data_IF_303032778103
#
_entry.id   IF_303032778103
#
_cell.length_a   1.000
_cell.length_b   1.000
_cell.length_c   1.000
_cell.angle_alpha   90.00
_cell.angle_beta   90.00
_cell.angle_gamma   90.00
#
_symmetry.space_group_name_H-M   'P 1'
#
loop_
_entity.id
_entity.type
_entity.pdbx_description
1 polymer ?
#
# COMPACT_ATOMS: atom_id res chain seq x y z
N UNK A 1 49.61 -18.59 -36.78
CA UNK A 1 48.28 -18.84 -36.14
C UNK A 1 47.95 -19.90 -34.98
N UNK A 2 47.93 -19.11 -34.20
CA UNK A 2 47.97 -20.18 -32.99
C UNK A 2 46.32 -20.56 -32.17
N UNK A 3 45.43 -21.56 -32.55
CA UNK A 3 44.35 -21.24 -31.84
C UNK A 3 44.08 -21.57 -31.03
N UNK A 4 43.12 -20.52 -30.32
CA UNK A 4 42.54 -20.91 -28.73
C UNK A 4 41.51 -21.50 -28.69
N UNK A 5 41.81 -22.97 -28.26
CA UNK A 5 40.55 -23.96 -27.93
C UNK A 5 40.04 -23.85 -26.43
N UNK A 6 38.81 -23.19 -26.56
CA UNK A 6 37.82 -23.55 -24.93
C UNK A 6 37.24 -24.86 -25.04
N UNK A 7 37.09 -25.66 -24.02
CA UNK A 7 36.70 -26.78 -23.35
C UNK A 7 36.13 -26.49 -22.11
N UNK A 8 34.95 -26.21 -22.22
CA UNK A 8 33.77 -26.27 -20.84
C UNK A 8 33.41 -27.85 -21.20
N UNK A 9 33.06 -27.62 -19.03
CA UNK A 9 32.57 -29.31 -18.66
C UNK A 9 31.78 -28.45 -17.85
N UNK A 10 30.39 -29.40 -17.91
CA UNK A 10 29.61 -28.83 -16.96
C UNK A 10 29.47 -30.03 -16.09
N UNK A 11 29.33 -29.61 -14.32
CA UNK A 11 29.23 -30.93 -13.64
C UNK A 11 27.80 -31.06 -12.98
N UNK A 12 27.39 -32.12 -12.43
CA UNK A 12 26.19 -33.01 -11.92
C UNK A 12 25.19 -31.47 -10.97
N UNK A 13 26.34 -29.95 -11.04
CA UNK A 13 25.44 -29.02 -9.91
C UNK A 13 25.50 -27.89 -10.66
N UNK A 14 25.21 -27.51 -12.25
CA UNK A 14 25.15 -26.77 -13.34
C UNK A 14 26.42 -25.51 -12.80
N UNK A 15 27.57 -25.83 -12.43
CA UNK A 15 28.53 -24.26 -12.13
C UNK A 15 29.73 -24.94 -13.00
N UNK A 16 29.48 -23.58 -13.66
CA UNK A 16 30.88 -23.86 -15.13
C UNK A 16 32.13 -22.93 -14.43
N UNK A 17 33.23 -24.27 -14.32
CA UNK A 17 34.96 -23.79 -14.05
C UNK A 17 35.12 -23.83 -15.53
N UNK A 18 36.00 -22.67 -15.56
CA UNK A 18 36.85 -21.79 -16.13
C UNK A 18 38.27 -22.26 -15.94
N UNK A 19 39.35 -23.50 -16.44
CA UNK A 19 40.97 -23.73 -16.34
C UNK A 19 41.12 -22.91 -17.67
N UNK A 20 42.29 -21.86 -16.90
CA UNK A 20 43.14 -21.22 -18.21
C UNK A 20 44.41 -21.99 -17.45
N UNK A 21 44.69 -22.26 -19.31
CA UNK A 21 46.28 -22.83 -19.17
C UNK A 21 46.92 -22.04 -19.75
N UNK A 22 47.96 -21.99 -18.94
CA UNK A 22 48.82 -20.50 -19.35
C UNK A 22 50.06 -20.68 -20.44
N UNK A 23 50.13 -20.13 -21.17
CA UNK A 23 50.90 -19.58 -22.01
C UNK A 23 51.62 -18.31 -21.86
N UNK A 24 52.61 -18.31 -21.51
CA UNK A 24 53.27 -16.65 -21.81
C UNK A 24 53.64 -15.97 -22.99
N UNK A 25 52.77 -14.68 -22.67
CA UNK A 25 52.98 -13.59 -23.71
C UNK A 25 51.89 -12.92 -24.46
N UNK A 26 51.82 -11.87 -23.85
CA UNK A 26 50.66 -11.00 -24.43
C UNK A 26 49.55 -10.72 -23.64
N UNK A 27 49.50 -9.71 -23.28
CA UNK A 27 48.21 -8.76 -22.23
C UNK A 27 47.05 -8.51 -23.55
N UNK A 28 45.90 -9.07 -23.37
CA UNK A 28 44.72 -8.34 -24.31
C UNK A 28 43.84 -8.66 -23.54
N UNK A 29 43.17 -7.41 -22.91
CA UNK A 29 41.87 -7.35 -22.12
C UNK A 29 40.87 -8.05 -23.44
N UNK A 30 40.42 -9.47 -22.65
CA UNK A 30 39.42 -9.64 -22.82
C UNK A 30 38.62 -10.17 -21.86
N UNK A 31 38.47 -9.42 -20.69
CA UNK A 31 37.42 -9.72 -19.72
C UNK A 31 36.37 -8.57 -19.80
N UNK A 32 35.12 -8.88 -20.07
CA UNK A 32 33.61 -8.47 -19.95
C UNK A 32 32.66 -8.32 -21.01
N UNK A 33 32.71 -9.42 -21.81
CA UNK A 33 31.48 -9.71 -22.50
C UNK A 33 30.76 -10.78 -22.44
N UNK A 34 31.06 -11.77 -21.33
CA UNK A 34 30.18 -12.87 -20.90
C UNK A 34 29.35 -13.24 -19.78
N UNK A 35 28.96 -11.91 -19.54
CA UNK A 35 28.53 -11.86 -17.97
C UNK A 35 26.85 -10.86 -18.10
N UNK A 36 26.36 -11.17 -19.44
CA UNK A 36 24.86 -10.52 -19.42
C UNK A 36 24.03 -11.23 -19.90
N UNK A 37 23.62 -12.39 -19.54
CA UNK A 37 22.46 -12.98 -20.44
C UNK A 37 21.58 -13.91 -19.48
N UNK A 38 21.80 -13.26 -18.16
CA UNK A 38 20.57 -14.02 -17.00
C UNK A 38 20.03 -12.67 -16.81
N UNK A 39 19.84 -11.58 -17.67
CA UNK A 39 18.65 -9.88 -17.41
C UNK A 39 17.55 -11.20 -17.54
N UNK A 40 16.55 -11.98 -16.79
CA UNK A 40 15.96 -12.40 -16.57
C UNK A 40 14.75 -11.72 -17.12
N UNK A 41 14.12 -11.59 -17.91
CA UNK A 41 12.83 -10.73 -18.41
C UNK A 41 12.39 -9.74 -17.07
N UNK A 42 12.74 -8.72 -16.80
CA UNK A 42 12.53 -7.84 -15.62
C UNK A 42 10.91 -7.61 -16.79
N UNK A 43 9.98 -7.54 -16.15
CA UNK A 43 8.97 -7.55 -16.89
C UNK A 43 8.70 -5.93 -16.72
N UNK A 44 8.96 -5.43 -18.06
CA UNK A 44 9.00 -3.71 -17.90
C UNK A 44 7.68 -3.36 -17.56
N UNK A 45 7.53 -3.26 -16.85
CA UNK A 45 6.41 -2.19 -15.58
C UNK A 45 7.12 -0.78 -16.16
N UNK A 46 6.07 0.12 -16.40
CA UNK A 46 6.56 1.98 -16.32
C UNK A 46 5.47 2.47 -15.58
N UNK A 47 5.83 2.99 -14.46
CA UNK A 47 5.21 3.39 -13.52
C UNK A 47 5.01 5.38 -13.45
N UNK A 48 3.94 5.54 -13.92
CA UNK A 48 3.32 7.15 -13.56
C UNK A 48 2.69 7.70 -12.49
N UNK A 49 3.55 8.42 -11.99
CA UNK A 49 2.80 9.07 -10.89
C UNK A 49 2.06 10.68 -11.38
N UNK A 50 1.15 11.26 -10.47
CA UNK A 50 0.58 11.84 -10.33
C UNK A 50 1.25 12.83 -9.49
N UNK A 51 2.46 12.85 -8.43
CA UNK A 51 2.44 13.46 -7.61
C UNK A 51 1.27 13.61 -6.31
N UNK A 52 2.12 14.12 -5.25
CA UNK A 52 1.55 14.08 -3.55
C UNK A 52 0.22 15.54 -3.83
N UNK A 53 -0.41 15.16 -3.54
CA UNK A 53 -1.36 16.76 -3.09
C UNK A 53 -1.82 16.19 -1.63
N UNK A 54 -1.97 17.24 -0.84
CA UNK A 54 -2.57 17.62 0.30
C UNK A 54 -3.67 17.27 0.48
N UNK A 55 -4.41 16.09 1.56
CA UNK A 55 -6.22 16.08 1.67
C UNK A 55 -6.23 16.11 3.25
N UNK A 56 -5.26 15.94 3.84
CA UNK A 56 -6.02 16.22 5.65
C UNK A 56 -4.46 17.08 5.89
N UNK A 57 -4.05 17.02 7.26
CA UNK A 57 -3.05 17.54 8.36
C UNK A 57 -2.54 16.50 8.16
N UNK A 58 -1.05 16.16 7.77
CA UNK A 58 -0.06 14.78 7.49
C UNK A 58 -0.54 13.74 6.51
N UNK A 59 -1.75 13.79 5.47
CA UNK A 59 -1.99 12.81 4.73
C UNK A 59 -1.78 13.38 3.32
N UNK A 60 -1.04 12.53 2.08
CA UNK A 60 -1.41 13.08 0.72
C UNK A 60 -1.73 12.17 -0.08
N UNK A 61 -2.84 12.59 -0.78
CA UNK A 61 -2.85 11.64 -2.23
C UNK A 61 -1.91 11.45 -2.98
N UNK A 62 -2.17 10.24 -4.16
CA UNK A 62 -1.42 10.52 -5.39
C UNK A 62 -2.11 9.38 -5.87
N UNK A 63 -1.93 9.45 -7.43
CA UNK A 63 -2.53 8.03 -7.98
C UNK A 63 -1.15 7.67 -9.22
N UNK A 64 -1.15 6.43 -9.08
CA UNK A 64 -0.28 5.95 -10.21
C UNK A 64 -0.99 5.26 -11.27
N UNK A 65 0.05 5.24 -12.49
CA UNK A 65 -1.32 4.58 -13.65
C UNK A 65 0.47 3.23 -13.83
N UNK A 66 0.04 2.76 -14.04
CA UNK A 66 1.00 1.06 -13.97
C UNK A 66 0.92 0.32 -15.50
N UNK A 67 1.81 0.76 -16.55
CA UNK A 67 1.22 -0.14 -17.87
C UNK A 67 2.56 -0.90 -18.11
N UNK A 68 2.44 -1.72 -19.18
CA UNK A 68 3.22 -2.79 -19.49
C UNK A 68 3.05 -4.22 -20.41
N UNK A 69 3.92 -4.61 -20.79
CA UNK A 69 3.21 -6.27 -21.57
C UNK A 69 3.20 -7.07 -20.59
N UNK A 70 3.64 -6.91 -19.31
CA UNK A 70 3.43 -7.88 -18.20
C UNK A 70 2.55 -7.77 -17.80
N UNK A 71 1.25 -6.51 -17.32
CA UNK A 71 0.43 -6.48 -16.62
C UNK A 71 -1.09 -6.80 -17.19
N UNK A 72 -1.43 -7.12 -16.92
CA UNK A 72 -2.78 -7.64 -17.07
C UNK A 72 -3.86 -7.25 -17.76
N UNK A 73 -4.35 -7.11 -18.60
CA UNK A 73 -5.03 -5.82 -19.72
C UNK A 73 -4.46 -4.73 -19.96
N UNK A 74 -2.31 -4.63 -19.72
CA UNK A 74 -2.13 -3.49 -20.26
C UNK A 74 -1.90 -2.37 -19.17
N UNK A 75 -2.91 -2.41 -18.17
CA UNK A 75 -2.70 -1.36 -17.76
C UNK A 75 -3.32 -1.40 -16.21
N UNK A 76 -2.52 -1.01 -14.81
CA UNK A 76 -3.26 -1.15 -13.72
C UNK A 76 -3.57 0.31 -13.23
N UNK A 77 -4.16 0.79 -11.83
CA UNK A 77 -4.15 1.95 -11.63
C UNK A 77 -4.04 1.50 -10.19
N UNK A 78 -3.32 2.45 -9.47
CA UNK A 78 -2.73 2.46 -7.81
C UNK A 78 -3.52 3.95 -7.16
N UNK A 79 -3.58 3.81 -5.77
CA UNK A 79 -4.11 5.00 -5.30
C UNK A 79 -3.34 4.55 -4.14
N UNK A 80 -2.67 6.12 -3.25
CA UNK A 80 -1.50 5.54 -2.65
C UNK A 80 -1.91 6.95 -1.46
N UNK A 81 -2.20 6.76 -0.40
CA UNK A 81 -2.12 7.56 1.11
C UNK A 81 -0.44 7.33 1.41
N UNK A 82 0.16 8.76 1.39
CA UNK A 82 1.32 8.73 2.27
C UNK A 82 1.21 9.40 2.96
N UNK A 83 1.13 9.10 4.72
CA UNK A 83 0.72 9.32 6.09
C UNK A 83 2.05 9.57 6.56
N UNK A 84 2.21 10.89 7.23
CA UNK A 84 3.13 11.88 8.11
C UNK A 84 2.80 11.41 9.52
N UNK A 85 3.58 10.23 10.03
CA UNK A 85 3.32 9.38 11.23
C UNK A 85 3.68 10.54 12.34
N UNK A 86 4.25 11.53 12.67
CA UNK A 86 4.60 12.85 13.35
C UNK A 86 3.57 13.95 13.19
N UNK A 87 2.66 14.07 12.38
CA UNK A 87 1.58 15.14 11.94
C UNK A 87 0.63 15.07 13.13
N UNK A 88 0.67 16.29 13.65
CA UNK A 88 -0.74 16.24 14.81
C UNK A 88 -2.12 16.10 14.27
N UNK A 89 -2.47 15.24 15.17
CA UNK A 89 -3.80 14.42 14.91
C UNK A 89 -3.92 13.94 13.93
N UNK A 90 -2.62 13.16 13.20
CA UNK A 90 -2.54 11.51 12.75
C UNK A 90 -2.75 10.85 14.17
N UNK A 91 -3.49 9.55 14.08
CA UNK A 91 -3.99 8.66 14.92
C UNK A 91 -4.78 7.89 13.92
N UNK A 92 -4.17 5.87 14.67
CA UNK A 92 -5.08 4.84 13.58
C UNK A 92 -6.15 3.86 14.65
N UNK A 93 -7.07 3.57 14.06
CA UNK A 93 -7.43 2.42 14.25
C UNK A 93 -7.73 1.25 13.49
N UNK A 94 -8.32 -0.06 13.78
CA UNK A 94 -8.77 -1.19 13.21
C UNK A 94 -10.09 -1.77 13.36
N UNK A 95 -10.12 -2.80 12.83
CA UNK A 95 -11.84 -3.36 13.03
C UNK A 95 -11.57 -3.65 14.36
N UNK A 96 -12.97 -3.72 15.29
CA UNK A 96 -12.68 -3.97 16.39
C UNK A 96 -13.19 -4.96 16.71
N UNK A 97 -12.64 -6.30 17.29
CA UNK A 97 -13.31 -7.65 17.39
C UNK A 97 -15.10 -7.72 18.08
N UNK A 98 -15.40 -8.66 17.35
CA UNK A 98 -17.10 -8.82 18.06
C UNK A 98 -17.23 -9.01 19.89
N UNK A 99 -18.30 -8.86 20.05
CA UNK A 99 -19.38 -8.90 21.26
C UNK A 99 -18.99 -10.22 22.02
N UNK A 100 -17.94 -10.46 22.75
CA UNK A 100 -17.63 -11.89 23.48
C UNK A 100 -16.92 -12.67 22.52
N UNK A 101 -16.00 -11.54 21.40
CA UNK A 101 -14.84 -12.48 20.91
C UNK A 101 -13.81 -13.48 21.82
N UNK A 102 -13.46 -14.32 21.56
CA UNK A 102 -12.48 -15.10 22.48
C UNK A 102 -10.87 -14.96 20.94
N UNK A 103 -10.11 -13.82 21.16
CA UNK A 103 -9.17 -14.18 20.27
C UNK A 103 -8.06 -15.60 20.54
N UNK A 104 -7.89 -16.18 19.21
CA UNK A 104 -7.30 -17.50 18.71
C UNK A 104 -8.45 -18.32 19.21
N UNK A 105 -9.34 -18.31 18.75
CA UNK A 105 -10.68 -19.61 18.41
C UNK A 105 -10.18 -20.35 17.04
N UNK A 106 -9.63 -19.88 16.46
CA UNK A 106 -9.12 -20.32 14.10
C UNK A 106 -11.15 -21.17 14.13
N UNK A 107 -12.08 -20.31 15.11
CA UNK A 107 -13.37 -21.29 14.89
C UNK A 107 -14.11 -20.00 15.14
N UNK A 108 -14.17 -18.85 13.73
CA UNK A 108 -15.32 -17.89 13.41
C UNK A 108 -16.10 -17.10 14.56
N UNK A 109 -15.65 -16.29 15.20
CA UNK A 109 -16.58 -15.01 15.36
C UNK A 109 -16.13 -13.89 15.85
N UNK A 110 -14.05 -13.92 15.69
CA UNK A 110 -13.60 -12.69 16.30
C UNK A 110 -14.04 -11.05 15.55
N UNK A 111 -14.57 -11.32 14.67
CA UNK A 111 -14.90 -9.97 13.80
C UNK A 111 -16.37 -9.96 13.56
N UNK A 112 -17.49 -8.94 13.48
CA UNK A 112 -18.61 -8.72 12.40
C UNK A 112 -17.81 -8.32 11.17
N UNK A 113 -18.00 -8.83 10.31
CA UNK A 113 -17.70 -8.08 8.41
C UNK A 113 -18.08 -6.82 8.09
N UNK A 114 -17.59 -6.10 7.90
CA UNK A 114 -18.15 -4.44 7.29
C UNK A 114 -17.41 -4.18 6.10
N UNK A 115 -17.91 -3.44 4.76
CA UNK A 115 -17.26 -2.35 4.16
C UNK A 115 -16.65 -1.77 4.66
N UNK A 116 -15.47 -1.15 4.10
CA UNK A 116 -14.54 -0.23 4.14
C UNK A 116 -15.32 0.95 4.61
N UNK A 117 -16.47 0.94 3.86
CA UNK A 117 -17.26 2.54 3.65
C UNK A 117 -18.00 2.31 5.43
N UNK A 118 -18.15 1.12 5.44
CA UNK A 118 -19.30 1.12 7.34
C UNK A 118 -18.29 1.67 7.87
N UNK A 119 -16.73 0.71 7.61
CA UNK A 119 -15.99 0.93 8.73
C UNK A 119 -15.88 2.55 9.09
N UNK A 120 -15.29 3.06 8.26
CA UNK A 120 -14.85 4.44 7.82
C UNK A 120 -16.46 5.06 8.98
N UNK A 121 -17.32 5.26 8.55
CA UNK A 121 -18.81 5.45 8.93
C UNK A 121 -18.99 5.29 10.33
N UNK A 122 -18.52 4.37 11.13
CA UNK A 122 -18.96 3.58 11.84
C UNK A 122 -17.50 4.70 13.16
N UNK A 123 -16.30 4.78 12.59
CA UNK A 123 -15.28 5.61 13.44
C UNK A 123 -15.15 6.60 12.95
N UNK A 124 -15.73 7.03 11.67
CA UNK A 124 -15.20 8.55 11.39
C UNK A 124 -14.08 8.74 11.40
N UNK A 125 -13.06 8.11 10.22
CA UNK A 125 -11.48 8.47 10.50
C UNK A 125 -11.69 8.77 8.50
N UNK A 126 -10.84 9.89 8.46
CA UNK A 126 -10.83 10.57 7.02
C UNK A 126 -10.28 9.37 6.14
N UNK A 127 -9.14 8.73 6.21
CA UNK A 127 -8.85 7.59 5.31
C UNK A 127 -8.94 6.35 5.85
N UNK A 128 -9.46 5.42 5.08
CA UNK A 128 -9.76 3.69 5.29
C UNK A 128 -9.29 2.97 4.22
N UNK A 129 -8.67 1.54 5.01
CA UNK A 129 -8.31 0.93 4.12
C UNK A 129 -8.81 -0.56 4.22
N UNK A 130 -8.77 -1.86 3.40
CA UNK A 130 -9.29 -3.17 3.97
C UNK A 130 -7.51 -3.47 4.38
N UNK A 131 -7.53 -4.49 5.10
CA UNK A 131 -6.03 -4.83 5.78
C UNK A 131 -6.04 -6.28 5.92
N UNK A 132 -5.89 -6.92 6.96
CA UNK A 132 -5.74 -8.21 6.85
C UNK A 132 -6.95 -9.06 6.19
N UNK A 133 -5.82 -10.78 5.99
CA UNK A 133 -7.22 -11.83 5.57
C UNK A 133 -7.65 -12.26 6.43
N UNK A 134 -8.92 -12.69 6.23
CA UNK A 134 -9.99 -13.41 7.15
C UNK A 134 -10.93 -14.57 6.67
N UNK A 135 -11.22 -15.50 7.18
CA UNK A 135 -11.95 -16.89 6.63
C UNK A 135 -13.01 -16.19 6.05
N UNK A 136 -13.43 -16.51 4.82
CA UNK A 136 -14.32 -15.97 3.80
C UNK A 136 -15.10 -16.57 3.43
N UNK A 137 -16.69 -16.28 3.42
CA UNK A 137 -17.60 -15.96 2.25
C UNK A 137 -18.01 -15.31 1.07
N UNK A 138 -16.97 -14.26 1.75
CA UNK A 138 -16.61 -13.31 0.64
C UNK A 138 -17.62 -12.61 -0.17
N UNK A 139 -18.89 -12.48 0.61
CA UNK A 139 -20.08 -11.65 0.07
C UNK A 139 -20.04 -10.41 -0.02
N UNK A 140 -20.85 -9.60 -0.75
CA UNK A 140 -20.99 -7.96 -1.26
C UNK A 140 -22.02 -7.68 -0.47
N UNK A 141 -23.41 -8.41 -0.09
CA UNK A 141 -24.82 -7.95 0.19
C UNK A 141 -24.81 -8.59 2.06
N UNK A 142 -24.01 -9.07 2.49
CA UNK A 142 -24.10 -9.11 4.09
C UNK A 142 -22.99 -9.39 4.86
N UNK A 143 -23.54 -8.79 6.49
CA UNK A 143 -22.08 -8.96 7.63
C UNK A 143 -22.33 -10.41 7.85
N UNK A 144 -21.36 -10.99 8.17
CA UNK A 144 -21.23 -12.36 8.75
C UNK A 144 -19.77 -12.00 9.56
N UNK A 145 -20.34 -13.21 11.12
CA UNK A 145 -19.21 -13.43 12.28
C UNK A 145 -18.22 -14.55 11.23
N UNK A 146 -16.79 -14.05 11.48
CA UNK A 146 -15.86 -14.36 11.27
C UNK A 146 -14.74 -14.49 12.01
N UNK A 147 -13.46 -14.88 11.42
CA UNK A 147 -12.46 -14.87 12.23
C UNK A 147 -11.08 -13.94 11.04
N UNK A 148 -10.14 -13.76 12.00
CA UNK A 148 -9.05 -12.85 11.30
C UNK A 148 -7.91 -13.88 10.85
N UNK A 149 -7.06 -13.92 9.53
CA UNK A 149 -5.86 -14.87 10.10
C UNK A 149 -4.66 -13.52 10.05
N UNK A 150 -4.26 -14.35 10.98
CA UNK A 150 -3.31 -13.85 11.80
C UNK A 150 -3.30 -12.78 13.08
N UNK A 151 -2.44 -11.66 12.90
CA UNK A 151 -2.54 -10.94 14.27
C UNK A 151 -3.61 -9.32 14.12
N UNK A 152 -4.60 -9.10 14.43
CA UNK A 152 -5.29 -8.17 14.71
C UNK A 152 -5.22 -7.69 16.47
N UNK A 153 -4.92 -6.62 16.62
CA UNK A 153 -5.19 -5.45 17.65
C UNK A 153 -6.18 -4.38 17.47
N UNK A 154 -7.14 -3.87 18.47
CA UNK A 154 -7.65 -3.00 17.88
C UNK A 154 -7.72 -1.97 18.96
N UNK A 155 -7.12 -0.82 18.91
CA UNK A 155 -7.42 0.05 20.29
C UNK A 155 -7.07 -0.62 21.66
N UNK A 156 -5.90 -1.31 21.17
CA UNK A 156 -5.42 -2.07 22.59
C UNK A 156 -6.09 -3.68 23.04
N UNK A 157 -6.95 -3.80 22.51
CA UNK A 157 -7.36 -4.91 22.63
C UNK A 157 -7.07 -6.04 21.50
N UNK A 158 -6.74 -7.25 21.92
CA UNK A 158 -6.68 -8.69 20.68
C UNK A 158 -7.93 -8.51 20.70
N UNK A 159 -8.11 -8.96 18.99
CA UNK A 159 -8.90 -9.21 18.53
C UNK A 159 -8.82 -10.64 17.81
N UNK A 160 -7.18 -10.79 17.10
CA UNK A 160 -6.81 -12.07 16.60
C UNK A 160 -5.53 -12.59 16.95
N UNK A 161 -4.92 -13.47 17.13
CA UNK A 161 -3.90 -13.87 17.91
C UNK A 161 -2.69 -13.86 16.66
N UNK A 162 -1.27 -13.93 16.85
CA UNK A 162 -0.35 -13.59 15.97
C UNK A 162 -0.21 -15.57 15.29
N UNK A 163 -0.01 -15.37 14.44
CA UNK A 163 0.53 -16.26 13.31
C UNK A 163 1.35 -16.66 12.48
N UNK A 164 2.34 -17.63 12.84
CA UNK A 164 3.64 -17.60 12.17
C UNK A 164 3.64 -17.21 10.59
N UNK A 165 2.95 -17.60 10.00
CA UNK A 165 2.62 -17.46 7.96
C UNK A 165 2.28 -16.29 7.55
N UNK A 166 2.29 -15.23 8.74
CA UNK A 166 2.13 -13.78 8.32
C UNK A 166 3.55 -12.68 9.00
N UNK A 167 3.04 -11.07 8.16
CA UNK A 167 3.91 -10.60 8.82
C UNK A 167 2.83 -9.67 9.10
N UNK A 168 3.24 -8.92 10.32
CA UNK A 168 2.61 -8.02 11.59
C UNK A 168 2.90 -6.54 11.43
N UNK A 169 2.26 -5.62 10.79
CA UNK A 169 2.40 -4.61 11.22
C UNK A 169 1.67 -4.13 12.62
N UNK A 170 2.50 -3.26 13.31
CA UNK A 170 2.51 -3.04 15.00
C UNK A 170 2.22 -1.45 15.10
N UNK A 171 1.28 -1.37 15.58
CA UNK A 171 1.40 0.62 15.74
C UNK A 171 1.12 1.10 16.93
N UNK A 172 1.56 1.73 17.57
CA UNK A 172 1.29 2.05 19.21
C UNK A 172 0.32 3.44 19.32
N UNK A 173 0.25 3.39 20.52
CA UNK A 173 -1.06 5.04 20.29
C UNK A 173 0.40 6.00 19.76
N UNK A 174 1.34 6.02 19.76
CA UNK A 174 2.03 7.40 19.50
C UNK A 174 2.30 7.18 17.75
N UNK A 175 2.16 6.29 17.22
CA UNK A 175 2.12 6.11 15.84
C UNK A 175 3.55 5.73 15.47
N UNK A 176 3.61 4.97 16.51
CA UNK A 176 5.72 4.48 16.48
C UNK A 176 4.85 3.26 15.22
N UNK A 177 5.07 3.01 14.35
CA UNK A 177 4.95 2.02 13.12
C UNK A 177 6.53 1.10 12.89
N UNK A 178 6.45 -0.46 13.20
CA UNK A 178 7.08 -1.79 12.56
C UNK A 178 6.28 -2.69 11.98
N UNK A 179 6.95 -3.67 11.59
CA UNK A 179 6.70 -4.72 11.10
C UNK A 179 7.53 -5.92 11.77
N UNK A 180 6.88 -6.94 11.79
CA UNK A 180 7.32 -8.26 12.46
C UNK A 180 7.38 -9.48 12.07
N UNK A 181 7.95 -10.49 12.14
CA UNK A 181 7.28 -11.47 11.54
C UNK A 181 6.34 -12.33 12.33
N UNK A 182 5.66 -12.96 11.89
CA UNK A 182 4.21 -13.53 12.74
C UNK A 182 4.84 -14.65 13.53
N UNK A 183 4.21 -14.99 14.84
CA UNK A 183 4.69 -15.94 15.65
C UNK A 183 5.77 -15.76 16.78
N UNK A 184 5.86 -14.29 16.64
CA UNK A 184 7.07 -13.65 17.24
C UNK A 184 6.55 -12.46 17.76
N UNK A 185 5.44 -11.64 17.69
CA UNK A 185 5.51 -10.13 17.59
C UNK A 185 5.19 -9.90 19.25
N UNK A 186 5.79 -9.09 20.06
CA UNK A 186 6.04 -8.03 21.13
C UNK A 186 4.90 -7.38 21.38
N UNK A 187 3.77 -7.53 21.92
CA UNK A 187 2.31 -6.72 21.83
C UNK A 187 2.63 -5.59 23.16
N UNK A 188 3.76 -5.64 23.65
CA UNK A 188 3.52 -4.67 25.00
C UNK A 188 3.70 -3.55 24.24
N UNK A 189 2.94 -2.21 24.38
CA UNK A 189 2.53 -0.99 24.49
C UNK A 189 1.72 -1.00 22.92
N UNK A 190 1.38 -2.08 21.97
CA UNK A 190 0.84 -2.22 21.19
C UNK A 190 -0.53 -1.38 20.49
N UNK A 191 -1.12 -0.68 20.05
CA UNK A 191 -2.29 -0.23 20.41
C UNK A 191 -3.18 -0.56 19.04
N UNK A 192 -2.94 -1.19 17.52
CA UNK A 192 -3.63 -1.21 16.92
C UNK A 192 -2.60 -2.17 16.06
N UNK A 193 -2.86 -3.44 15.52
CA UNK A 193 -2.16 -4.23 14.24
C UNK A 193 -2.80 -4.64 13.44
N UNK A 194 -2.51 -5.23 12.28
CA UNK A 194 -2.75 -6.06 11.33
C UNK A 194 -1.54 -6.61 10.52
N UNK A 195 -2.37 -7.93 9.99
CA UNK A 195 -1.26 -9.01 9.77
C UNK A 195 -1.35 -8.99 7.94
N UNK A 196 -0.37 -8.86 7.35
CA UNK A 196 -0.02 -9.26 5.74
C UNK A 196 0.39 -10.68 5.44
N UNK A 197 0.02 -10.83 4.30
CA UNK A 197 0.44 -12.53 4.11
C UNK A 197 2.28 -12.64 3.45
N UNK A 198 2.53 -11.07 3.40
CA UNK A 198 4.51 -11.40 3.38
C UNK A 198 4.92 -9.77 2.73
N UNK A 199 5.81 -9.72 2.71
CA UNK A 199 7.29 -8.68 2.54
C UNK A 199 6.66 -8.94 0.65
N UNK A 200 6.19 -7.24 0.06
CA UNK A 200 6.43 -7.45 -1.21
C UNK A 200 7.71 -6.22 -1.40
N UNK A 201 8.23 -5.94 -0.99
CA UNK A 201 9.68 -4.89 -0.54
C UNK A 201 10.34 -4.95 0.57
N UNK A 202 11.16 -5.22 1.00
CA UNK A 202 11.98 -5.31 2.36
C UNK A 202 13.51 -5.33 2.43
N UNK A 203 13.75 -4.24 2.94
CA UNK A 203 15.36 -3.38 2.81
C UNK A 203 14.91 -2.56 1.41
N UNK A 204 14.04 -2.34 1.13
CA UNK A 204 14.38 -1.46 -0.34
C UNK A 204 14.45 -1.96 -1.32
N UNK A 205 14.42 -3.65 -1.48
CA UNK A 205 14.56 -4.78 -2.37
C UNK A 205 13.54 -5.06 -2.63
N UNK A 206 12.93 -5.44 -4.02
CA UNK A 206 11.47 -6.19 -4.61
C UNK A 206 11.84 -7.58 -3.87
N UNK A 207 11.08 -8.45 -3.16
CA UNK A 207 10.90 -9.67 -2.92
C UNK A 207 9.57 -10.17 -3.06
N UNK A 208 8.80 -9.67 -3.61
CA UNK A 208 7.39 -9.77 -4.02
C UNK A 208 6.85 -11.25 -4.34
N UNK A 209 8.20 -12.21 -4.92
CA UNK A 209 7.54 -13.55 -4.38
C UNK A 209 7.21 -14.18 -3.68
N UNK A 210 7.70 -13.16 -2.43
CA UNK A 210 7.18 -13.85 -0.85
C UNK A 210 5.65 -13.73 -0.36
N UNK A 211 4.94 -12.99 -0.93
CA UNK A 211 3.67 -12.66 -0.58
C UNK A 211 2.47 -13.86 -0.27
N UNK A 212 2.78 -15.15 -1.05
CA UNK A 212 2.07 -15.76 -0.76
C UNK A 212 1.53 -16.47 -1.91
N UNK A 213 1.49 -17.79 -2.51
CA UNK A 213 0.55 -18.63 -3.17
C UNK A 213 -0.11 -18.02 -4.18
N UNK A 214 -0.84 -17.10 -4.50
CA UNK A 214 -0.98 -15.95 -5.41
C UNK A 214 0.19 -14.64 -5.82
N UNK A 215 1.44 -15.20 -5.40
CA UNK A 215 2.45 -14.21 -5.57
C UNK A 215 2.22 -13.80 -7.75
N UNK A 216 1.89 -15.13 -8.27
CA UNK A 216 2.04 -14.84 -9.80
C UNK A 216 0.85 -14.88 -10.09
N UNK A 217 -0.88 -14.91 -9.84
CA UNK A 217 -1.70 -14.11 -9.99
C UNK A 217 -1.85 -13.00 -10.42
N UNK A 218 -2.11 -12.04 -11.24
CA UNK A 218 -2.45 -10.70 -11.62
C UNK A 218 -3.88 -10.50 -11.04
N UNK A 219 -4.32 -9.61 -9.75
CA UNK A 219 -4.96 -9.56 -8.91
C UNK A 219 -4.91 -7.94 -8.39
N UNK A 220 -5.90 -7.77 -8.07
CA UNK A 220 -6.40 -6.14 -7.53
C UNK A 220 -5.56 -6.25 -5.91
N UNK A 221 -4.89 -5.49 -5.41
CA UNK A 221 -3.53 -5.46 -4.39
C UNK A 221 -4.44 -4.34 -3.27
N UNK A 222 -4.51 -4.68 -2.41
CA UNK A 222 -3.56 -3.46 -1.26
C UNK A 222 -2.68 -4.32 -0.47
N UNK A 223 -1.54 -2.87 0.11
CA UNK A 223 -0.32 -2.96 0.34
C UNK A 223 0.00 -2.26 1.86
N UNK A 224 0.66 -2.13 2.45
CA UNK A 224 0.75 -1.22 3.88
C UNK A 224 2.49 -1.34 3.69
N UNK A 225 3.07 -0.09 4.02
CA UNK A 225 4.21 0.26 3.38
C UNK A 225 4.75 1.17 4.68
N UNK A 226 6.07 0.94 4.95
CA UNK A 226 6.86 2.01 5.49
C UNK A 226 8.30 2.76 4.88
N UNK A 227 8.38 3.70 5.38
CA UNK A 227 10.15 4.54 4.22
C UNK A 227 11.15 3.78 5.08
N UNK A 228 12.25 4.30 4.74
CA UNK A 228 13.23 4.33 5.59
C UNK A 228 13.48 5.36 6.64
N UNK A 229 13.14 6.16 6.83
CA UNK A 229 13.34 7.07 8.25
C UNK A 229 12.02 5.89 9.19
N UNK A 230 11.34 5.52 8.57
CA UNK A 230 10.02 5.50 9.74
C UNK A 230 8.72 6.39 9.97
N UNK A 231 9.20 7.53 9.21
CA UNK A 231 8.31 8.50 9.61
C UNK A 231 7.16 8.53 8.70
N UNK A 232 7.19 7.72 7.25
CA UNK A 232 6.07 8.28 6.45
C UNK A 232 5.77 6.27 6.80
N UNK A 233 3.66 6.13 6.42
CA UNK A 233 3.10 4.92 6.13
C UNK A 233 2.65 5.09 5.15
N UNK A 234 2.56 4.51 4.10
CA UNK A 234 1.94 4.01 2.66
C UNK A 234 0.50 3.10 3.00
N UNK A 235 -0.74 3.46 2.44
CA UNK A 235 -1.33 2.81 2.15
C UNK A 235 -1.50 2.70 0.88
N UNK A 236 -1.47 1.34 0.11
CA UNK A 236 -1.94 1.26 -1.12
C UNK A 236 -3.19 0.69 -1.70
N UNK A 237 -3.57 0.69 -2.52
CA UNK A 237 -4.57 0.09 -3.22
C UNK A 237 -4.29 -0.31 -4.57
N UNK A 238 -4.37 -1.34 -5.31
CA UNK A 238 -4.38 -1.36 -6.87
C UNK A 238 -5.19 -1.98 -7.38
N UNK A 239 -6.15 -1.24 -8.68
CA UNK A 239 -7.06 -1.87 -9.09
C UNK A 239 -6.81 -2.07 -10.52
N UNK A 240 -7.81 -2.86 -11.53
CA UNK A 240 -7.34 -3.15 -12.86
C UNK A 240 -8.13 -1.93 -13.43
N UNK A 241 -9.56 -0.99 -13.23
CA UNK A 241 -10.13 -0.62 -13.55
C UNK A 241 -11.16 -1.27 -14.26
N UNK A 242 -12.21 -1.14 -13.31
CA UNK A 242 -13.69 -1.37 -13.71
C UNK A 242 -13.88 -2.50 -14.55
N UNK A 243 -13.22 -3.93 -14.86
CA UNK A 243 -13.72 -5.13 -15.23
C UNK A 243 -12.87 -6.55 -15.61
N UNK A 244 -12.19 -6.21 -15.50
CA UNK A 244 -11.09 -7.46 -16.39
C UNK A 244 -10.41 -8.13 -15.41
N UNK A 245 -10.36 -7.77 -13.69
CA UNK A 245 -9.68 -8.76 -13.45
C UNK A 245 -7.97 -8.53 -13.35
N UNK A 246 -7.78 -7.87 -14.12
CA UNK A 246 -6.03 -7.71 -13.87
C UNK A 246 -6.06 -6.78 -12.62
N UNK A 247 -4.46 -6.76 -12.37
CA UNK A 247 -4.08 -6.10 -11.16
C UNK A 247 -2.56 -5.98 -11.29
N UNK A 248 -2.16 -6.67 -10.57
CA UNK A 248 -0.21 -6.77 -9.89
C UNK A 248 -0.06 -8.10 -9.77
N UNK A 249 1.28 -9.01 -10.20
CA UNK A 249 1.43 -10.26 -9.17
C UNK A 249 2.27 -9.54 -8.70
N UNK A 250 2.69 -10.24 -7.77
CA UNK A 250 4.02 -10.27 -6.63
C UNK A 250 4.89 -9.32 -6.82
N UNK A 251 5.07 -9.79 -8.01
CA UNK A 251 6.94 -8.88 -8.23
C UNK A 251 6.25 -7.67 -9.23
N UNK A 252 5.53 -7.75 -9.55
CA UNK A 252 4.96 -6.35 -10.06
C UNK A 252 4.54 -5.26 -8.86
N UNK A 253 4.07 -5.83 -7.63
CA UNK A 253 3.15 -4.80 -6.53
C UNK A 253 4.72 -4.53 -5.80
N UNK A 254 5.92 -5.63 -5.44
CA UNK A 254 6.90 -5.09 -5.45
C UNK A 254 8.13 -4.05 -5.96
N UNK A 255 7.78 -4.19 -7.51
CA UNK A 255 8.22 -3.43 -8.66
C UNK A 255 7.70 -1.44 -8.03
N UNK A 256 6.81 -1.56 -8.23
CA UNK A 256 5.41 -0.59 -7.64
C UNK A 256 6.01 0.09 -6.09
N UNK A 257 6.18 -0.93 -5.35
CA UNK A 257 6.83 -0.39 -3.99
C UNK A 257 8.02 0.20 -3.99
N UNK A 258 8.90 -0.61 -4.94
CA UNK A 258 10.24 0.04 -5.00
C UNK A 258 9.84 1.97 -5.81
N UNK A 259 9.32 2.15 -6.73
CA UNK A 259 9.56 2.91 -7.38
C UNK A 259 8.38 4.10 -6.38
N UNK A 260 7.25 3.71 -5.66
CA UNK A 260 7.43 4.65 -4.90
C UNK A 260 7.73 5.03 -3.48
N UNK A 261 8.98 4.90 -3.40
CA UNK A 261 10.12 4.68 -2.44
C UNK A 261 9.57 3.93 -0.81
N UNK A 262 9.00 2.89 -1.05
CA UNK A 262 8.85 2.10 0.12
C UNK A 262 10.23 1.55 0.54
N UNK A 263 10.54 1.51 1.90
CA UNK A 263 12.05 0.80 2.05
C UNK A 263 11.68 -0.96 2.36
N UNK A 264 10.34 -0.84 3.18
CA UNK A 264 9.59 -1.91 4.10
C UNK A 264 8.06 -1.78 3.87
N UNK A 265 7.33 -3.39 2.73
CA UNK A 265 6.08 -3.16 2.50
C UNK A 265 5.58 -4.14 2.23
N UNK A 266 4.37 -4.60 3.36
CA UNK A 266 3.76 -5.93 3.38
C UNK A 266 2.25 -6.02 2.39
N UNK A 267 1.88 -7.22 1.48
CA UNK A 267 0.87 -7.33 1.08
C UNK A 267 -0.15 -8.00 2.04
N UNK A 268 -1.31 -7.19 1.74
CA UNK A 268 -2.36 -7.04 2.63
C UNK A 268 -3.92 -7.75 1.94
N UNK A 269 -4.73 -8.48 1.94
CA UNK A 269 -5.60 -8.78 1.54
C UNK A 269 -6.51 -8.00 0.23
N UNK A 270 -6.50 -8.69 -0.74
CA UNK A 270 -6.79 -8.14 -1.99
C UNK A 270 -7.51 -8.72 -2.95
N UNK A 271 -8.12 -8.82 -4.17
CA UNK A 271 -8.65 -9.21 -5.01
C UNK A 271 -10.36 -8.24 -4.53
N UNK A 272 -11.20 -9.11 -4.38
CA UNK A 272 -12.56 -8.82 -4.19
C UNK A 272 -12.83 -7.73 -2.86
N UNK A 273 -11.61 -8.02 -2.09
CA UNK A 273 -11.58 -6.98 -0.67
C UNK A 273 -10.84 -5.78 -0.97
N UNK A 274 -9.51 -5.37 -2.28
CA UNK A 274 -9.44 -4.50 -2.28
C UNK A 274 -10.26 -3.35 -2.15
N UNK A 275 -10.46 -1.86 -1.06
CA UNK A 275 -10.95 -0.84 -1.14
C UNK A 275 -10.11 -0.38 -0.03
N UNK A 276 -10.28 1.32 -0.85
CA UNK A 276 -9.42 2.81 -0.31
C UNK A 276 -10.62 3.89 -0.27
N UNK A 277 -10.93 4.12 1.11
CA UNK A 277 -11.91 5.30 1.24
C UNK A 277 -12.05 6.76 1.99
N UNK A 278 -11.99 7.38 1.10
CA UNK A 278 -11.57 8.96 2.13
C UNK A 278 -12.09 9.72 1.92
N UNK A 279 -12.87 10.47 3.09
CA UNK A 279 -14.10 11.71 3.73
C UNK A 279 -13.82 12.35 2.84
N UNK A 280 -15.06 12.34 1.92
CA UNK A 280 -15.50 13.17 1.10
C UNK A 280 -16.19 14.77 1.40
N UNK A 281 -16.09 15.43 0.80
CA UNK A 281 -16.00 16.95 1.57
C UNK A 281 -17.49 16.89 2.20
N UNK A 282 -18.50 16.27 1.75
CA UNK A 282 -19.54 15.94 2.13
C UNK A 282 -19.96 15.09 3.71
N UNK A 283 -18.32 14.71 4.32
CA UNK A 283 -18.47 13.89 5.15
C UNK A 283 -18.86 12.46 5.20
N UNK A 284 -19.02 11.95 3.97
CA UNK A 284 -19.03 10.53 3.46
C UNK A 284 -18.39 9.69 3.15
N UNK A 285 -18.04 8.66 3.32
CA UNK A 285 -17.15 7.38 2.07
C UNK A 285 -17.19 7.88 0.67
N UNK A 286 -16.29 8.18 0.05
CA UNK A 286 -15.88 7.66 -1.04
C UNK A 286 -14.73 6.86 -1.78
N UNK A 287 -15.51 5.68 -2.41
CA UNK A 287 -14.18 4.69 -2.89
C UNK A 287 -13.62 5.11 -4.09
N UNK A 288 -12.29 5.06 -3.47
CA UNK A 288 -11.36 5.79 -4.95
C UNK A 288 -10.94 4.61 -6.24
N UNK A 289 -10.84 3.51 -5.68
CA UNK A 289 -10.63 1.98 -6.68
C UNK A 289 -12.57 1.75 -7.30
N UNK A 290 -12.41 1.54 -8.58
CA UNK A 290 -13.34 0.58 -9.09
C UNK A 290 -13.90 -0.52 -8.53
N UNK A 291 -14.46 -1.00 -7.42
CA UNK A 291 -14.69 -2.60 -6.39
C UNK A 291 -14.40 -3.36 -7.72
N UNK A 292 -13.65 -4.62 -8.00
CA UNK A 292 -13.77 -5.98 -8.86
C UNK A 292 -15.03 -6.24 -8.73
N UNK A 293 -16.01 -6.19 -7.95
CA UNK A 293 -17.00 -6.94 -7.89
C UNK A 293 -18.33 -6.16 -7.83
N UNK A 294 -18.03 -5.11 -8.62
CA UNK A 294 -19.16 -3.71 -8.78
C UNK A 294 -19.47 -3.53 -7.22
N UNK A 295 -19.43 -4.17 -6.49
CA UNK A 295 -19.48 -3.31 -4.99
C UNK A 295 -18.21 -4.05 -4.09
N UNK A 296 -18.17 -3.22 -2.85
CA UNK A 296 -17.25 -3.37 -1.83
C UNK A 296 -17.79 -4.40 -1.05
N UNK A 297 -16.65 -5.56 -0.52
CA UNK A 297 -17.00 -6.62 -0.29
C UNK A 297 -16.95 -6.50 1.47
N UNK A 298 -17.73 -7.36 2.05
CA UNK A 298 -17.89 -7.19 3.48
C UNK A 298 -16.61 -7.85 3.75
N UNK A 299 -15.64 -6.91 4.54
CA UNK A 299 -14.22 -7.71 4.96
C UNK A 299 -14.12 -8.07 6.47
N UNK A 300 -13.18 -8.72 6.72
CA UNK A 300 -13.34 -8.58 8.40
C UNK A 300 -12.34 -7.79 9.32
N UNK A 301 -11.08 -7.04 8.10
CA UNK A 301 -10.40 -6.48 8.67
C UNK A 301 -10.15 -4.72 7.78
N UNK A 302 -10.02 -3.98 8.47
CA UNK A 302 -9.44 -2.91 7.54
C UNK A 302 -8.65 -1.47 8.76
N UNK A 303 -7.98 -1.05 8.37
CA UNK A 303 -7.24 0.18 9.03
C UNK A 303 -7.31 1.17 8.57
N UNK A 304 -8.18 2.61 9.68
CA UNK A 304 -8.56 3.73 9.70
C UNK A 304 -7.74 4.38 10.53
N UNK A 305 -7.68 5.65 9.00
CA UNK A 305 -6.47 7.05 9.76
C UNK A 305 -7.22 8.34 10.08
N UNK A 306 -7.52 8.71 11.49
CA UNK A 306 -7.99 10.59 11.49
C UNK A 306 -7.01 11.15 11.45
N UNK A 307 -7.35 12.15 11.23
CA UNK A 307 -6.50 13.45 10.74
C UNK A 307 -7.10 14.60 10.82
N UNK A 308 -6.54 15.88 11.13
CA UNK A 308 -7.32 17.04 11.21
C UNK A 308 -7.42 17.67 9.88
N UNK A 309 -8.71 18.48 9.13
CA UNK A 309 -8.37 19.11 8.50
C UNK A 309 -7.44 19.69 7.52
N UNK A 310 -6.71 20.39 6.57
CA UNK A 310 -6.51 21.40 6.02
C UNK A 310 -6.47 22.28 6.40
N UNK A 311 -5.32 23.15 7.07
CA UNK A 311 -5.49 24.23 7.65
C UNK A 311 -5.79 25.13 6.35
N UNK A 312 -6.73 26.54 6.53
CA UNK A 312 -7.39 27.23 5.94
C UNK A 312 -6.04 28.07 5.30
N UNK A 313 -6.06 28.35 3.64
CA UNK A 313 -5.02 28.72 3.36
C UNK A 313 -5.13 30.40 3.42
N UNK A 314 -4.13 31.69 4.31
CA UNK A 314 -4.71 32.60 4.52
C UNK A 314 -5.10 33.03 3.06
N UNK A 315 -5.98 34.17 2.85
CA UNK A 315 -6.07 34.49 1.44
C UNK A 315 -4.84 35.65 1.57
N UNK A 316 -4.05 35.61 0.06
CA UNK A 316 -3.10 36.77 -0.02
C UNK A 316 -3.60 38.47 0.17
N UNK A 317 -3.04 38.93 1.38
CA UNK A 317 -3.62 39.96 1.55
C UNK A 317 -4.00 41.45 0.48
N UNK A 318 -3.40 41.50 -0.45
CA UNK A 318 -3.76 42.01 -1.76
C UNK A 318 -5.30 41.67 -2.08
N UNK A 319 -6.04 40.66 -1.43
CA UNK A 319 -7.37 40.46 -2.03
C UNK A 319 -8.81 41.29 -0.82
N UNK A 320 -7.70 41.49 0.10
CA UNK A 320 -8.31 42.37 1.33
C UNK A 320 -8.25 43.90 0.62
N UNK A 321 -7.72 44.42 -0.35
CA UNK A 321 -7.01 45.47 -0.40
C UNK A 321 -7.63 45.92 -1.69
N UNK A 322 -8.17 44.69 -2.44
CA UNK A 322 -9.28 45.10 -4.42
C UNK A 322 -10.32 44.53 -3.23
N UNK A 323 -10.91 43.89 -2.47
CA UNK A 323 -12.39 44.14 -1.87
C UNK A 323 -13.03 46.12 -1.40
N UNK A 324 -11.56 46.41 -0.82
CA UNK A 324 -11.89 47.67 -0.24
C UNK A 324 -11.91 48.68 -1.24
N UNK A 325 -10.87 48.43 -2.72
CA UNK A 325 -10.34 49.37 -3.33
C UNK A 325 -12.02 49.74 -4.07
N UNK A 326 -12.57 48.16 -4.11
CA UNK A 326 -13.82 48.63 -5.16
C UNK A 326 -15.04 48.94 -4.59
N UNK A 327 -14.98 48.97 -3.01
CA UNK A 327 -16.22 49.64 -2.59
C UNK A 327 -15.81 51.15 -2.22
N UNK A 328 -14.53 51.35 -2.29
CA UNK A 328 -14.02 52.72 -2.39
C UNK A 328 -14.37 53.75 -3.80
N UNK A 329 -14.56 52.82 -4.73
CA UNK A 329 -14.51 53.10 -5.85
C UNK A 329 -16.25 53.38 -6.11
N UNK A 330 -16.88 52.95 -6.03
CA UNK A 330 -18.71 52.27 -6.01
C UNK A 330 -19.23 53.67 -4.98
N UNK A 331 -18.81 54.10 -3.96
CA UNK A 331 -19.00 55.11 -2.98
C UNK A 331 -18.47 56.35 -3.48
N UNK A 332 -17.76 56.47 -4.27
CA UNK A 332 -16.97 57.96 -5.21
C UNK A 332 -17.89 57.79 -6.49
N UNK A 333 -18.56 56.82 -6.99
CA UNK A 333 -19.13 56.82 -8.47
C UNK A 333 -20.66 57.66 -7.79
N UNK A 334 -21.22 56.66 -6.65
CA UNK A 334 -22.58 57.11 -6.31
C UNK A 334 -22.67 58.24 -6.17
N UNK A 335 -21.45 59.40 -5.63
CA UNK A 335 -21.76 61.01 -5.07
C UNK A 335 -21.32 61.89 -6.34
N UNK A 336 -20.79 61.49 -6.99
CA UNK A 336 -20.72 62.14 -8.44
C UNK A 336 -21.72 61.60 -9.39
N UNK A 337 -22.80 60.61 -9.39
CA UNK A 337 -24.06 60.32 -9.94
C UNK A 337 -25.50 61.39 -9.26
N UNK A 338 -25.54 61.56 -7.91
CA UNK A 338 -26.51 62.00 -7.19
C UNK A 338 -26.22 63.47 -6.49
N UNK A 339 -24.97 63.99 -6.81
CA UNK A 339 -24.58 65.42 -6.28
C UNK A 339 -24.40 66.40 -7.94
#
# INVERSE_FOLDING_TARGET
>A
MHGVTLRGLIDHQGVFEVKMLKSSGALACVAALLGLTALTDAQAQTVTQSGYTGIFQGISEETATITGSSVGGGTAYAYVMKIDLDAPGVSFTTSPGAAGDTPNSGTGNEVITQTTSQFMSATGVQVAMNAGYFSCPCVTNASNAEFIDGLAVSNGNLVSSDQSNYIDLLLTAKNQASFAAGGSANLSGIYNAVAGSGYAVQNGVNVGTKINSSSTSEDPRAMIGLSQSGQYMYLVTVDSGASDGAGLNGMQLGALAVDLGLYNAINMDGGGSTSMVVQGANGKPNVLESPYTGAERYDGNSIGVYALPLAPVPLPPGLGLFASGLVGLVTVARRKLFG
#
